data_IF_361560483057
#
_entry.id   IF_361560483057
#
_cell.length_a   1.000
_cell.length_b   1.000
_cell.length_c   1.000
_cell.angle_alpha   90.00
_cell.angle_beta   90.00
_cell.angle_gamma   90.00
#
_symmetry.space_group_name_H-M   'P 1'
#
loop_
_entity.id
_entity.type
_entity.pdbx_description
1 polymer ?
#
# COMPACT_ATOMS: atom_id res chain seq x y z
N UNK A 1 -20.90 -51.34 40.72
CA UNK A 1 -20.62 -50.87 39.48
C UNK A 1 -21.00 -49.50 39.14
N UNK A 2 -19.71 -48.93 39.05
CA UNK A 2 -18.95 -48.34 37.53
C UNK A 2 -19.50 -47.49 36.89
N UNK A 3 -19.08 -46.05 36.76
CA UNK A 3 -18.38 -46.25 35.74
C UNK A 3 -18.72 -46.13 34.12
N UNK A 4 -18.21 -45.29 33.32
CA UNK A 4 -17.98 -43.58 33.38
C UNK A 4 -18.38 -42.75 32.29
N UNK A 5 -18.89 -41.87 32.33
CA UNK A 5 -19.11 -41.22 30.82
C UNK A 5 -18.11 -41.05 30.21
N UNK A 6 -17.95 -41.07 28.35
CA UNK A 6 -17.16 -41.11 27.80
C UNK A 6 -16.18 -39.58 27.57
N UNK A 7 -15.20 -39.71 27.77
CA UNK A 7 -13.65 -38.50 27.41
C UNK A 7 -14.67 -38.23 26.09
N UNK A 8 -15.01 -36.99 25.15
CA UNK A 8 -15.07 -36.21 24.56
C UNK A 8 -13.93 -36.33 23.91
N UNK A 9 -13.06 -36.45 23.04
CA UNK A 9 -11.95 -36.19 22.22
C UNK A 9 -11.73 -35.00 21.91
N UNK A 10 -11.62 -33.90 22.43
CA UNK A 10 -10.66 -32.66 21.37
C UNK A 10 -10.41 -33.07 20.15
N UNK A 11 -10.76 -32.49 18.62
CA UNK A 11 -8.83 -32.40 18.33
C UNK A 11 -8.59 -31.83 18.32
N UNK A 12 -7.19 -32.36 18.03
CA UNK A 12 -5.65 -31.60 18.27
C UNK A 12 -5.54 -30.45 17.74
N UNK A 13 -5.16 -28.85 18.44
CA UNK A 13 -5.54 -28.17 17.45
C UNK A 13 -4.09 -27.62 16.87
N UNK A 14 -4.10 -27.98 15.93
CA UNK A 14 -2.67 -27.54 14.88
C UNK A 14 -2.74 -26.05 14.54
N UNK A 15 -1.68 -25.30 15.32
CA UNK A 15 -2.05 -24.17 14.88
C UNK A 15 -1.06 -23.51 13.89
N UNK A 16 -2.23 -23.30 13.15
CA UNK A 16 -1.20 -22.71 11.84
C UNK A 16 -1.30 -21.32 11.70
N UNK A 17 -0.13 -21.00 10.70
CA UNK A 17 -0.07 -19.69 11.38
C UNK A 17 -0.65 -18.56 9.54
N UNK A 18 -1.71 -18.18 9.94
CA UNK A 18 -2.67 -18.08 8.76
C UNK A 18 -3.02 -16.22 9.20
N UNK A 19 -2.71 -15.57 7.88
CA UNK A 19 -2.98 -14.08 7.16
C UNK A 19 -1.66 -13.27 7.87
N UNK A 20 -1.60 -12.42 6.30
CA UNK A 20 -0.76 -11.38 6.33
C UNK A 20 -0.94 -10.30 5.27
N UNK A 21 -0.64 -9.23 5.52
CA UNK A 21 -1.66 -7.96 5.23
C UNK A 21 -0.92 -6.52 5.14
N UNK A 22 -1.42 -6.14 4.46
CA UNK A 22 -1.43 -4.36 4.17
C UNK A 22 -2.57 -3.48 3.87
N UNK A 23 -2.11 -2.28 3.81
CA UNK A 23 -2.95 -0.87 3.53
C UNK A 23 -3.59 -0.37 5.06
N UNK A 24 -3.40 0.81 5.35
CA UNK A 24 -2.50 2.22 5.39
C UNK A 24 -3.54 3.70 4.70
N UNK A 25 -3.68 4.73 5.64
CA UNK A 25 -3.20 6.57 5.06
C UNK A 25 -3.20 7.63 6.49
N UNK A 26 -3.67 9.02 6.35
CA UNK A 26 -3.08 10.18 7.56
C UNK A 26 -3.27 11.44 7.83
N UNK A 27 -2.78 12.69 7.58
CA UNK A 27 -2.14 14.08 8.62
C UNK A 27 -2.48 15.30 9.22
N UNK A 28 -1.50 16.13 10.39
CA UNK A 28 -1.35 17.32 11.17
C UNK A 28 -1.44 18.60 9.84
N UNK A 29 -1.42 19.54 10.30
CA UNK A 29 -1.04 21.25 9.62
C UNK A 29 0.24 21.05 10.10
N UNK A 30 0.87 22.29 9.40
CA UNK A 30 1.04 23.39 8.16
C UNK A 30 1.84 24.64 8.31
N UNK A 31 2.90 25.54 7.32
CA UNK A 31 3.08 26.59 7.41
C UNK A 31 3.48 26.84 6.08
N UNK A 32 3.61 28.46 5.66
CA UNK A 32 3.99 29.17 4.20
C UNK A 32 5.38 29.47 4.05
N UNK A 33 5.93 29.13 2.55
CA UNK A 33 7.11 30.31 2.08
C UNK A 33 6.37 30.60 0.50
N UNK A 34 6.96 31.46 -0.11
CA UNK A 34 6.34 31.88 -1.55
C UNK A 34 6.40 31.76 -2.60
N UNK A 35 6.24 32.16 -3.92
CA UNK A 35 6.60 31.38 -5.35
C UNK A 35 7.43 32.14 -5.82
N UNK A 36 8.40 31.79 -6.23
CA UNK A 36 9.49 32.76 -7.49
C UNK A 36 9.51 31.64 -8.50
N UNK A 37 8.76 32.29 -9.72
CA UNK A 37 8.95 31.49 -11.16
C UNK A 37 10.01 31.82 -11.54
N UNK A 38 10.96 31.26 -11.75
CA UNK A 38 12.23 30.98 -13.23
C UNK A 38 12.35 30.26 -14.06
N UNK A 39 11.98 30.68 -15.60
CA UNK A 39 12.07 29.53 -16.50
C UNK A 39 12.73 28.77 -16.77
N UNK A 40 13.03 27.20 -16.74
CA UNK A 40 13.71 26.53 -16.45
C UNK A 40 14.56 26.02 -17.98
N UNK A 41 15.88 26.15 -17.81
CA UNK A 41 16.95 25.93 -18.83
C UNK A 41 16.59 24.56 -19.21
N UNK A 42 16.57 23.96 -20.48
CA UNK A 42 16.34 22.90 -21.07
C UNK A 42 17.82 21.92 -20.60
N UNK A 43 18.10 21.42 -19.36
CA UNK A 43 19.04 20.84 -18.98
C UNK A 43 19.13 19.48 -20.28
N UNK A 44 20.19 18.83 -20.37
CA UNK A 44 20.35 17.56 -21.31
C UNK A 44 20.00 16.62 -20.80
N UNK A 45 18.64 15.62 -21.18
CA UNK A 45 17.53 14.77 -20.34
C UNK A 45 18.94 13.67 -19.99
N UNK A 46 19.07 13.23 -18.39
CA UNK A 46 19.99 12.42 -18.47
C UNK A 46 19.50 11.78 -17.66
N UNK A 47 19.88 10.21 -17.36
CA UNK A 47 19.12 9.07 -16.97
C UNK A 47 17.97 9.17 -15.56
N UNK A 48 18.89 10.12 -14.56
CA UNK A 48 18.40 10.46 -13.32
C UNK A 48 16.78 11.46 -13.67
N UNK A 49 17.17 12.07 -14.86
CA UNK A 49 15.52 12.87 -15.33
C UNK A 49 14.63 12.22 -16.25
N UNK A 50 14.80 10.70 -16.87
CA UNK A 50 14.04 9.98 -17.20
C UNK A 50 13.35 9.09 -16.77
N UNK A 51 14.31 8.68 -15.42
CA UNK A 51 13.39 8.19 -13.61
C UNK A 51 12.55 8.64 -13.43
N UNK A 52 12.97 10.33 -13.49
CA UNK A 52 12.22 11.14 -12.65
C UNK A 52 10.83 11.06 -13.04
N UNK A 53 10.64 11.51 -14.52
CA UNK A 53 9.50 12.18 -15.06
C UNK A 53 9.07 10.45 -15.05
N UNK A 54 9.49 9.46 -15.39
CA UNK A 54 8.82 8.29 -15.79
C UNK A 54 8.21 7.78 -14.25
N UNK A 55 8.93 8.55 -13.10
CA UNK A 55 7.78 8.09 -11.76
C UNK A 55 6.59 9.25 -11.61
N UNK A 56 6.86 10.43 -11.98
CA UNK A 56 6.01 11.41 -11.89
C UNK A 56 5.04 10.37 -13.17
N UNK A 57 5.04 10.20 -14.63
CA UNK A 57 3.84 9.84 -15.42
C UNK A 57 3.41 8.35 -14.66
N UNK A 58 3.89 7.36 -13.85
CA UNK A 58 3.41 6.55 -13.12
C UNK A 58 2.48 7.00 -12.34
N UNK A 59 2.63 7.87 -11.21
CA UNK A 59 1.63 8.60 -10.38
C UNK A 59 0.87 9.32 -10.77
N UNK A 60 1.09 9.55 -12.36
CA UNK A 60 -0.41 10.47 -12.85
C UNK A 60 -1.41 9.12 -13.57
N UNK A 61 -0.86 7.62 -13.44
CA UNK A 61 -1.60 6.77 -14.06
C UNK A 61 -1.14 7.10 -15.57
N UNK A 62 -0.39 7.58 -15.97
CA UNK A 62 -0.20 7.87 -17.67
C UNK A 62 0.84 6.69 -17.91
N UNK A 63 0.48 5.29 -18.27
CA UNK A 63 0.80 4.12 -18.19
C UNK A 63 1.91 3.90 -19.03
N UNK A 64 1.64 4.45 -20.80
CA UNK A 64 2.77 3.94 -21.87
C UNK A 64 3.82 5.31 -21.48
N UNK A 65 3.70 6.59 -20.93
CA UNK A 65 4.59 7.49 -20.99
C UNK A 65 5.44 7.27 -19.59
N UNK A 66 5.18 6.68 -19.07
CA UNK A 66 5.96 6.26 -17.59
C UNK A 66 6.86 5.08 -18.17
N UNK A 67 6.33 4.02 -18.81
CA UNK A 67 7.57 2.84 -19.21
C UNK A 67 8.33 3.33 -20.39
N UNK A 68 7.52 4.67 -21.09
CA UNK A 68 8.68 5.35 -22.18
C UNK A 68 9.44 5.66 -21.66
N UNK A 69 9.59 6.71 -20.75
CA UNK A 69 10.30 7.54 -19.88
C UNK A 69 11.64 6.32 -19.04
N UNK A 70 11.09 5.53 -18.27
CA UNK A 70 12.12 4.50 -18.07
C UNK A 70 13.06 4.00 -18.26
N UNK A 71 12.16 3.26 -19.51
CA UNK A 71 13.30 2.80 -21.15
C UNK A 71 13.80 3.15 -21.42
N UNK A 72 13.80 4.58 -21.62
CA UNK A 72 14.70 5.64 -22.06
C UNK A 72 15.57 6.10 -20.95
N UNK A 73 15.87 5.43 -19.91
CA UNK A 73 16.94 5.48 -18.66
C UNK A 73 17.74 4.43 -19.00
N UNK A 74 16.76 3.71 -19.21
CA UNK A 74 18.03 2.08 -19.53
C UNK A 74 18.51 1.96 -21.05
N UNK A 75 18.03 2.78 -21.43
CA UNK A 75 18.39 2.82 -23.43
C UNK A 75 19.99 3.82 -22.97
N UNK A 76 20.03 5.11 -22.06
CA UNK A 76 21.20 5.44 -21.78
C UNK A 76 21.99 5.05 -20.66
N UNK A 77 21.58 4.24 -19.65
CA UNK A 77 22.68 3.08 -19.27
C UNK A 77 22.03 1.78 -18.81
N UNK A 78 22.74 0.88 -20.17
CA UNK A 78 22.16 0.12 -20.13
C UNK A 78 22.69 -1.21 -19.00
N UNK A 79 23.45 -0.96 -18.46
CA UNK A 79 24.35 -1.56 -17.27
C UNK A 79 24.37 -1.13 -15.87
N UNK A 80 23.09 0.03 -16.41
CA UNK A 80 22.94 0.38 -14.49
C UNK A 80 21.54 -0.50 -13.80
N UNK A 81 21.79 -1.18 -12.63
CA UNK A 81 20.72 -1.92 -12.57
C UNK A 81 19.83 -1.31 -12.03
N UNK A 82 19.41 0.42 -11.48
CA UNK A 82 18.34 1.12 -10.80
C UNK A 82 17.75 1.40 -12.09
N UNK A 83 17.94 1.64 -13.60
CA UNK A 83 16.30 1.53 -14.53
C UNK A 83 15.88 0.10 -14.47
N UNK A 84 16.44 -0.70 -14.40
CA UNK A 84 15.60 -2.36 -14.45
C UNK A 84 15.10 -2.21 -13.03
N UNK A 85 15.51 -2.12 -12.16
CA UNK A 85 14.71 -1.86 -10.78
C UNK A 85 13.01 -1.41 -10.92
N UNK A 86 13.36 0.08 -11.37
CA UNK A 86 12.30 0.97 -11.71
C UNK A 86 11.39 0.69 -12.64
N UNK A 87 11.66 -0.40 -13.40
CA UNK A 87 10.89 -0.79 -14.87
C UNK A 87 10.38 -2.43 -13.57
N UNK A 88 10.79 -2.77 -12.61
CA UNK A 88 10.25 -3.93 -11.89
C UNK A 88 9.37 -3.08 -11.10
N UNK A 89 9.55 -1.77 -10.53
CA UNK A 89 8.18 -1.46 -9.67
C UNK A 89 6.96 -0.96 -10.54
N UNK A 90 7.36 -0.31 -11.83
CA UNK A 90 6.14 -0.11 -12.67
C UNK A 90 5.36 -1.03 -13.16
N UNK A 91 5.75 -2.20 -13.14
CA UNK A 91 5.30 -2.91 -13.74
C UNK A 91 4.39 -3.93 -12.53
N UNK A 92 4.91 -3.64 -11.40
CA UNK A 92 4.13 -4.09 -9.93
C UNK A 92 2.83 -2.90 -10.17
N UNK A 93 3.24 -1.90 -9.79
CA UNK A 93 2.15 -0.76 -10.03
C UNK A 93 1.14 -1.02 -10.76
N UNK A 94 1.49 -1.59 -11.97
CA UNK A 94 0.31 -1.68 -12.88
C UNK A 94 -0.29 -3.15 -12.94
N UNK A 95 0.56 -4.04 -12.21
CA UNK A 95 -0.13 -5.52 -11.65
C UNK A 95 -1.28 -5.06 -10.76
N UNK A 96 -1.01 -4.69 -9.70
CA UNK A 96 -2.07 -4.28 -8.47
C UNK A 96 -2.89 -3.35 -8.83
N UNK A 97 -3.02 -2.49 -10.12
CA UNK A 97 -3.99 -1.32 -10.47
C UNK A 97 -4.99 -1.74 -11.35
N UNK A 98 -4.70 -3.07 -12.35
CA UNK A 98 -5.36 -3.98 -13.17
C UNK A 98 -6.93 -4.23 -12.98
N UNK A 99 -7.83 -3.91 -13.94
CA UNK A 99 -8.88 -4.41 -14.09
C UNK A 99 -9.10 -5.64 -14.38
N UNK A 100 -7.99 -6.19 -15.40
CA UNK A 100 -7.83 -7.49 -16.19
C UNK A 100 -7.20 -8.42 -15.58
N UNK A 101 -7.07 -10.00 -15.65
CA UNK A 101 -6.47 -10.99 -14.71
C UNK A 101 -5.17 -11.00 -15.89
N UNK A 102 -5.52 -10.47 -16.80
CA UNK A 102 -4.44 -11.35 -18.70
C UNK A 102 -3.65 -9.90 -18.53
N UNK A 103 -3.95 -8.55 -18.18
CA UNK A 103 -2.83 -7.89 -18.44
C UNK A 103 -1.79 -7.84 -16.79
N UNK A 104 -2.88 -8.08 -15.48
CA UNK A 104 -2.59 -8.62 -14.39
C UNK A 104 -0.98 -9.01 -13.95
N UNK A 105 -1.09 -10.33 -15.35
CA UNK A 105 -0.37 -11.56 -15.09
C UNK A 105 1.02 -11.06 -16.18
N UNK A 106 0.60 -10.47 -16.96
CA UNK A 106 1.35 -10.09 -18.38
C UNK A 106 2.54 -9.03 -17.56
N UNK A 107 2.11 -8.07 -16.29
CA UNK A 107 2.75 -6.94 -15.79
C UNK A 107 3.56 -7.73 -14.77
N UNK A 108 3.07 -8.97 -13.78
CA UNK A 108 3.30 -9.67 -12.88
C UNK A 108 4.39 -10.45 -13.53
N UNK A 109 4.51 -10.97 -15.10
CA UNK A 109 5.79 -11.57 -15.36
C UNK A 109 6.84 -10.46 -15.49
N UNK A 110 6.47 -9.73 -16.24
CA UNK A 110 7.63 -8.57 -16.88
C UNK A 110 8.43 -7.79 -15.66
N UNK A 111 7.50 -7.55 -14.52
CA UNK A 111 8.13 -7.26 -13.42
C UNK A 111 8.90 -8.54 -12.82
N UNK A 112 8.60 -9.29 -12.43
CA UNK A 112 9.52 -10.75 -12.16
C UNK A 112 10.69 -10.81 -13.05
N UNK A 113 11.03 -10.91 -14.56
CA UNK A 113 11.95 -10.66 -15.16
C UNK A 113 12.48 -9.45 -15.39
N UNK A 114 12.03 -8.12 -15.31
CA UNK A 114 12.86 -6.89 -14.68
C UNK A 114 13.82 -7.13 -13.12
N UNK A 115 13.40 -7.63 -12.11
CA UNK A 115 13.68 -7.48 -11.21
C UNK A 115 15.09 -8.43 -11.40
N UNK A 116 14.79 -9.41 -12.06
CA UNK A 116 16.03 -11.17 -12.05
C UNK A 116 17.39 -10.02 -13.18
N UNK A 117 17.07 -9.20 -14.38
CA UNK A 117 18.06 -8.72 -14.41
C UNK A 117 18.37 -6.96 -13.87
N UNK A 118 17.90 -6.56 -13.03
CA UNK A 118 18.51 -5.48 -11.99
C UNK A 118 19.40 -6.22 -10.94
N UNK A 119 18.90 -7.42 -10.50
CA UNK A 119 20.01 -8.17 -9.82
C UNK A 119 21.22 -8.73 -10.23
N UNK A 120 21.05 -9.05 -11.35
CA UNK A 120 22.11 -9.59 -12.14
C UNK A 120 23.03 -8.57 -12.17
N UNK A 121 22.49 -7.24 -13.01
CA UNK A 121 23.46 -6.54 -13.25
C UNK A 121 24.35 -5.76 -11.97
N UNK A 122 23.26 -5.50 -11.16
CA UNK A 122 23.63 -5.17 -9.98
C UNK A 122 24.90 -5.95 -8.86
N UNK A 123 24.80 -6.92 -9.12
CA UNK A 123 25.79 -8.45 -8.60
C UNK A 123 26.91 -8.35 -9.83
N UNK A 124 26.92 -7.57 -10.95
CA UNK A 124 28.12 -7.64 -11.46
C UNK A 124 28.70 -6.06 -11.14
N UNK A 125 28.00 -5.30 -11.35
CA UNK A 125 28.19 -3.88 -10.33
C UNK A 125 29.04 -3.74 -9.20
N UNK A 126 28.59 -4.68 -8.11
CA UNK A 126 28.73 -4.89 -7.13
C UNK A 126 30.17 -5.75 -6.75
N UNK A 127 30.46 -6.58 -7.45
CA UNK A 127 32.07 -7.30 -7.91
C UNK A 127 33.00 -6.72 -7.95
N UNK A 128 32.80 -5.43 -8.90
CA UNK A 128 33.76 -4.27 -9.41
C UNK A 128 33.90 -3.58 -8.61
N UNK A 129 32.97 -3.38 -7.86
CA UNK A 129 33.10 -2.19 -6.84
C UNK A 129 32.40 -2.67 -5.37
N UNK A 130 32.84 -2.97 -4.43
CA UNK A 130 32.04 -2.86 -3.45
C UNK A 130 31.41 -1.44 -2.91
N UNK A 131 31.81 -0.99 -3.13
CA UNK A 131 31.25 0.56 -2.31
C UNK A 131 30.19 1.44 -3.56
N UNK A 132 29.15 0.03 -4.51
CA UNK A 132 28.42 1.02 -5.40
C UNK A 132 27.13 0.99 -4.91
N UNK A 133 26.98 2.15 -3.53
CA UNK A 133 25.29 2.33 -2.90
C UNK A 133 24.08 2.05 -4.03
N UNK A 134 24.22 2.75 -5.02
CA UNK A 134 23.21 2.40 -6.52
C UNK A 134 22.95 1.36 -6.18
N UNK A 135 23.70 0.34 -6.93
CA UNK A 135 23.83 -1.21 -7.10
C UNK A 135 23.43 -2.01 -6.18
N UNK A 136 23.61 -1.84 -4.86
CA UNK A 136 23.32 -2.45 -3.76
C UNK A 136 21.67 -1.70 -3.55
N UNK A 137 21.38 -0.62 -3.69
CA UNK A 137 19.92 0.09 -4.04
C UNK A 137 18.66 -0.34 -4.82
N UNK A 138 19.51 -1.10 -6.19
CA UNK A 138 18.87 -1.81 -6.69
C UNK A 138 18.63 -3.27 -6.81
N UNK A 139 19.67 -3.55 -6.31
CA UNK A 139 19.46 -5.19 -5.62
C UNK A 139 18.02 -5.22 -4.39
N UNK A 140 18.56 -4.37 -3.54
CA UNK A 140 17.28 -4.20 -2.47
C UNK A 140 15.90 -4.12 -2.98
N UNK A 141 15.65 -3.23 -3.79
CA UNK A 141 14.26 -2.89 -4.18
C UNK A 141 13.86 -3.71 -5.04
N UNK A 142 14.84 -4.38 -6.23
CA UNK A 142 14.27 -5.68 -7.02
C UNK A 142 14.12 -7.40 -6.10
N UNK A 143 14.92 -7.26 -4.98
CA UNK A 143 14.59 -8.37 -3.84
C UNK A 143 13.18 -8.06 -2.77
N UNK A 144 13.11 -6.71 -3.04
CA UNK A 144 11.19 -6.20 -2.12
C UNK A 144 10.35 -6.44 -2.98
N UNK A 145 10.42 -6.37 -4.01
CA UNK A 145 9.19 -6.68 -5.33
C UNK A 145 9.48 -8.33 -5.52
N UNK A 146 10.05 -9.05 -5.68
CA UNK A 146 10.13 -10.31 -5.94
C UNK A 146 9.65 -10.92 -3.76
N UNK A 147 9.62 -10.66 -3.09
CA UNK A 147 9.33 -10.82 -1.35
C UNK A 147 7.86 -10.36 -1.64
N UNK A 148 7.01 -9.27 -1.74
CA UNK A 148 5.83 -9.05 -2.07
C UNK A 148 4.83 -9.66 -3.07
N UNK A 149 5.43 -9.74 -3.98
CA UNK A 149 4.71 -10.86 -5.24
C UNK A 149 4.89 -12.57 -4.01
N UNK A 150 6.08 -12.73 -3.73
CA UNK A 150 6.29 -14.21 -2.83
C UNK A 150 5.22 -14.24 -1.68
N UNK A 151 4.80 -13.02 -0.60
CA UNK A 151 4.19 -13.20 0.01
C UNK A 151 2.66 -13.38 -0.70
N UNK A 152 1.97 -12.53 -1.68
CA UNK A 152 0.56 -12.90 -2.26
C UNK A 152 0.70 -14.07 -2.56
N UNK A 153 1.31 -14.97 -3.68
CA UNK A 153 1.33 -15.95 -4.18
C UNK A 153 1.82 -17.14 -2.94
N UNK A 154 1.83 -16.93 -1.72
CA UNK A 154 2.57 -18.15 -0.95
C UNK A 154 3.52 -18.57 -1.19
N UNK A 155 4.52 -18.14 -1.96
CA UNK A 155 5.92 -18.96 -1.96
C UNK A 155 7.07 -18.91 -1.33
N UNK A 156 6.14 -19.35 0.12
CA UNK A 156 7.59 -19.23 1.33
C UNK A 156 9.54 -19.62 0.66
N UNK A 157 9.37 -20.63 0.52
CA UNK A 157 10.63 -20.45 -0.03
C UNK A 157 11.14 -19.24 -0.88
N UNK A 158 10.76 -18.79 -2.06
CA UNK A 158 10.91 -17.46 -2.78
C UNK A 158 11.43 -16.24 -1.64
N UNK A 159 10.33 -16.56 -0.81
CA UNK A 159 10.27 -15.21 0.40
C UNK A 159 11.19 -15.58 1.65
N UNK A 160 11.60 -16.81 1.53
CA UNK A 160 13.20 -16.91 2.60
C UNK A 160 14.01 -16.67 1.76
N UNK A 161 14.25 -17.26 0.73
CA UNK A 161 15.60 -16.94 -0.16
C UNK A 161 15.71 -15.14 -0.48
N UNK A 162 14.60 -14.37 -0.88
CA UNK A 162 14.72 -13.09 -1.22
C UNK A 162 14.99 -12.22 0.59
N UNK A 163 14.72 -12.75 1.46
CA UNK A 163 14.73 -12.10 2.26
C UNK A 163 16.39 -12.56 3.05
N UNK A 164 16.44 -13.08 2.78
CA UNK A 164 17.91 -13.78 2.71
C UNK A 164 19.25 -12.33 2.40
N UNK A 165 19.86 -11.97 3.57
CA UNK A 165 21.13 -11.27 3.34
C UNK A 165 20.63 -9.39 3.31
N UNK A 166 19.22 -9.04 3.34
CA UNK A 166 18.31 -8.19 2.97
C UNK A 166 18.90 -7.00 3.28
N UNK A 167 19.54 -7.04 5.05
CA UNK A 167 19.64 -5.77 5.54
C UNK A 167 21.26 -5.50 5.41
N UNK A 168 21.91 -6.54 4.90
CA UNK A 168 23.59 -6.15 4.35
C UNK A 168 23.47 -5.14 2.93
N UNK A 169 22.24 -5.41 1.96
CA UNK A 169 22.23 -4.99 0.86
C UNK A 169 21.91 -3.16 1.74
N UNK A 170 20.69 -3.17 2.18
CA UNK A 170 20.25 -1.99 2.65
C UNK A 170 21.05 -1.01 3.06
N UNK A 171 21.73 -1.56 4.72
CA UNK A 171 23.08 -1.00 4.90
C UNK A 171 23.88 -0.29 4.19
N UNK A 172 24.42 -1.15 3.00
CA UNK A 172 25.52 -0.25 2.19
C UNK A 172 24.79 0.57 0.87
N UNK A 173 23.38 0.18 0.27
CA UNK A 173 22.35 0.89 0.07
C UNK A 173 22.02 2.37 0.62
N UNK A 174 22.11 2.36 1.86
CA UNK A 174 22.17 4.16 2.53
C UNK A 174 22.99 4.80 1.91
N UNK A 175 24.32 3.93 2.27
CA UNK A 175 25.67 4.67 1.59
C UNK A 175 25.92 5.39 3.41
N UNK A 176 27.17 6.45 3.02
CA UNK A 176 27.82 7.15 4.44
C UNK A 176 27.81 8.51 4.10
N UNK A 177 28.41 9.39 5.69
CA UNK A 177 27.45 10.99 5.41
C UNK A 177 28.64 11.26 4.32
N UNK A 178 27.44 11.77 3.22
CA UNK A 178 27.77 12.87 1.90
C UNK A 178 27.84 12.14 0.83
N UNK A 179 27.69 11.02 0.97
CA UNK A 179 26.79 10.04 -0.48
C UNK A 179 25.66 9.13 0.47
N UNK A 180 25.00 9.91 1.11
CA UNK A 180 23.39 9.08 1.72
C UNK A 180 22.36 9.01 0.50
N UNK A 181 21.83 7.78 0.31
CA UNK A 181 20.73 7.41 -0.84
C UNK A 181 19.62 7.85 0.71
N UNK A 182 18.56 8.40 0.48
CA UNK A 182 17.39 8.83 1.36
C UNK A 182 16.34 7.94 1.11
N UNK A 183 16.02 7.55 -0.19
CA UNK A 183 15.48 6.58 -0.68
C UNK A 183 15.41 4.81 -0.02
N UNK A 184 17.20 4.65 0.49
CA UNK A 184 16.70 3.14 0.90
C UNK A 184 16.43 3.45 2.54
N UNK A 185 15.84 4.37 2.82
CA UNK A 185 14.80 4.03 3.98
C UNK A 185 13.63 4.19 3.87
N UNK A 186 13.13 4.41 2.95
CA UNK A 186 11.60 3.83 2.71
C UNK A 186 11.53 2.00 2.47
N UNK A 187 12.98 1.51 1.93
CA UNK A 187 13.03 0.19 1.85
C UNK A 187 13.01 -0.23 3.58
N UNK A 188 13.64 0.40 3.90
CA UNK A 188 14.10 -0.46 5.33
C UNK A 188 13.03 0.06 6.19
N UNK A 189 11.89 1.16 6.41
CA UNK A 189 11.07 1.79 6.91
C UNK A 189 9.86 0.12 6.63
N UNK A 190 9.58 -0.07 5.78
CA UNK A 190 9.08 -1.26 5.21
C UNK A 190 9.31 -2.06 6.26
N UNK A 191 10.01 -2.54 6.24
CA UNK A 191 10.63 -3.90 7.14
C UNK A 191 10.38 -3.57 8.46
N UNK A 192 10.54 -2.54 8.82
CA UNK A 192 10.84 -2.24 10.53
C UNK A 192 9.30 -1.54 10.84
N UNK A 193 8.54 -1.12 9.84
CA UNK A 193 6.92 -1.21 10.15
C UNK A 193 6.32 -2.26 10.21
N UNK A 194 5.92 -2.66 9.40
CA UNK A 194 5.30 -3.94 9.18
C UNK A 194 5.55 -4.83 9.82
N UNK A 195 6.74 -5.50 10.19
CA UNK A 195 7.55 -6.42 11.42
C UNK A 195 6.58 -7.29 12.01
N UNK A 196 6.19 -6.40 12.85
CA UNK A 196 5.29 -6.62 14.02
C UNK A 196 4.48 -7.72 13.35
N UNK A 197 3.56 -7.47 12.24
CA UNK A 197 2.71 -8.02 11.77
C UNK A 197 2.99 -9.23 10.99
N UNK A 198 4.01 -9.54 11.03
CA UNK A 198 4.46 -10.49 9.86
C UNK A 198 5.12 -12.01 11.24
N UNK A 199 4.17 -13.10 11.80
CA UNK A 199 4.52 -13.58 12.36
C UNK A 199 4.94 -15.10 12.45
N UNK A 200 5.72 -15.39 10.97
CA UNK A 200 6.17 -16.21 10.19
C UNK A 200 7.70 -15.41 9.82
N UNK A 201 8.08 -14.36 9.32
CA UNK A 201 9.27 -13.74 8.35
C UNK A 201 10.24 -13.73 9.61
N UNK A 202 10.15 -13.59 11.01
CA UNK A 202 10.86 -13.32 11.98
C UNK A 202 12.16 -14.24 12.25
N UNK A 203 11.63 -15.61 11.70
CA UNK A 203 12.86 -16.48 11.99
C UNK A 203 13.59 -16.57 10.37
N UNK A 204 13.41 -15.94 9.55
CA UNK A 204 14.52 -15.52 8.54
C UNK A 204 15.08 -14.36 8.33
N UNK A 205 15.16 -13.67 9.31
CA UNK A 205 15.90 -12.70 9.59
C UNK A 205 16.76 -13.05 10.56
N UNK A 206 18.14 -12.41 10.30
CA UNK A 206 19.29 -12.47 11.55
C UNK A 206 18.04 -12.20 13.29
N UNK A 207 19.49 -13.20 13.77
CA UNK A 207 18.55 -12.92 15.52
C UNK A 207 18.89 -11.63 15.82
N UNK A 208 19.61 -11.27 15.32
CA UNK A 208 20.39 -9.53 16.09
C UNK A 208 19.52 -8.48 15.57
N UNK A 209 18.21 -8.75 14.75
CA UNK A 209 17.63 -7.43 14.52
C UNK A 209 16.55 -7.49 14.55
N UNK A 210 15.63 -8.40 16.00
CA UNK A 210 14.71 -8.31 16.86
C UNK A 210 14.63 -7.20 17.32
N UNK A 211 14.71 -5.48 17.18
CA UNK A 211 15.00 -4.80 17.85
C UNK A 211 13.60 -4.27 18.79
N UNK A 212 13.30 -4.00 20.13
CA UNK A 212 12.09 -3.58 20.71
C UNK A 212 11.74 -2.41 20.34
N UNK A 213 10.47 -1.71 19.11
CA UNK A 213 10.81 -0.16 18.44
C UNK A 213 10.76 -0.39 17.14
N UNK A 214 10.82 -1.46 16.40
CA UNK A 214 10.75 -1.38 14.77
C UNK A 214 9.69 -0.83 14.36
N UNK A 215 8.31 -0.95 14.94
CA UNK A 215 7.64 -0.43 14.27
C UNK A 215 7.54 1.08 14.36
N UNK A 216 7.66 2.04 15.82
CA UNK A 216 8.33 3.53 15.68
C UNK A 216 9.39 3.63 14.53
N UNK A 217 10.22 3.16 14.43
CA UNK A 217 11.79 3.38 13.71
C UNK A 217 11.44 3.19 12.22
N UNK A 218 10.43 1.94 12.11
CA UNK A 218 10.02 2.28 10.42
C UNK A 218 8.94 3.46 10.18
N UNK A 219 8.10 3.81 10.94
CA UNK A 219 7.50 5.24 10.72
C UNK A 219 8.87 6.84 10.63
N UNK A 220 9.67 6.22 11.27
CA UNK A 220 10.94 7.26 11.17
C UNK A 220 11.25 7.25 9.59
N UNK A 221 12.23 5.80 9.53
CA UNK A 221 12.75 5.94 8.33
C UNK A 221 11.84 6.15 6.88
N UNK A 222 10.55 5.72 7.18
CA UNK A 222 9.53 6.52 6.01
C UNK A 222 9.13 7.98 5.86
N UNK A 223 9.36 8.49 7.00
CA UNK A 223 9.47 9.96 7.40
C UNK A 223 10.35 10.55 6.86
N UNK A 224 11.58 9.88 7.13
CA UNK A 224 12.97 10.21 6.23
C UNK A 224 13.20 10.43 4.78
N UNK A 225 12.22 8.76 4.53
CA UNK A 225 12.37 9.44 3.29
C UNK A 225 11.25 10.33 2.16
N UNK A 226 9.99 10.22 2.84
CA UNK A 226 8.61 10.99 2.39
C UNK A 226 9.45 12.56 2.75
N UNK A 227 10.51 12.97 3.19
CA UNK A 227 10.87 14.25 2.91
C UNK A 227 11.98 14.52 2.33
N UNK A 228 13.32 13.46 2.41
CA UNK A 228 14.36 13.43 1.48
C UNK A 228 14.57 12.79 0.71
N UNK A 229 13.80 11.40 0.14
CA UNK A 229 14.21 10.96 -0.66
C UNK A 229 13.96 11.68 -2.25
N UNK A 230 14.29 10.80 -2.81
CA UNK A 230 14.35 11.25 -4.79
C UNK A 230 13.58 10.81 -5.78
N UNK A 231 13.59 9.23 -5.65
CA UNK A 231 13.05 8.52 -6.51
C UNK A 231 11.92 7.59 -6.00
N UNK A 232 11.70 7.46 -4.65
CA UNK A 232 10.78 6.80 -3.63
C UNK A 232 10.18 7.97 -2.85
N UNK A 233 10.57 9.13 -2.83
CA UNK A 233 9.26 10.04 -2.00
C UNK A 233 8.22 10.28 -2.23
N UNK A 234 7.67 9.98 -3.46
CA UNK A 234 6.13 10.10 -3.17
C UNK A 234 5.69 8.74 -3.23
N UNK A 235 6.44 7.70 -2.85
CA UNK A 235 5.83 6.49 -2.51
C UNK A 235 6.16 6.24 -1.49
N UNK A 236 6.85 6.90 -0.67
CA UNK A 236 7.19 6.83 1.11
C UNK A 236 6.38 8.12 1.49
N UNK A 237 5.79 9.04 0.53
CA UNK A 237 4.85 9.99 0.87
C UNK A 237 3.37 8.66 0.78
N UNK A 238 3.27 7.95 -0.08
CA UNK A 238 2.19 7.32 -0.61
C UNK A 238 2.38 5.87 0.39
N UNK A 239 3.21 5.66 1.22
CA UNK A 239 3.41 4.91 2.14
C UNK A 239 3.21 5.32 3.71
N UNK A 240 3.38 6.64 4.02
CA UNK A 240 3.31 7.30 5.13
C UNK A 240 1.92 7.49 4.97
N UNK A 241 1.44 7.91 4.16
CA UNK A 241 0.08 8.89 3.71
C UNK A 241 -0.37 7.59 2.78
N UNK A 242 0.18 6.81 3.34
CA UNK A 242 -0.26 4.96 3.77
C UNK A 242 -0.29 5.48 4.90
N UNK A 243 0.00 4.03 5.52
CA UNK A 243 0.30 3.76 7.52
C UNK A 243 -1.32 4.35 8.06
N UNK A 244 -1.44 5.37 8.08
CA UNK A 244 -1.90 6.19 9.53
C UNK A 244 -3.60 5.55 10.01
N UNK A 245 -4.35 5.29 8.99
CA UNK A 245 -5.78 5.68 8.68
C UNK A 245 -6.64 3.92 8.99
N UNK A 246 -5.93 2.66 8.88
CA UNK A 246 -5.98 1.44 8.73
C UNK A 246 -5.01 0.96 10.24
N UNK A 247 -3.91 1.47 10.31
CA UNK A 247 -3.32 1.17 11.14
C UNK A 247 -3.05 1.88 13.08
N UNK A 248 -2.67 2.61 12.73
CA UNK A 248 -2.41 4.38 13.67
C UNK A 248 -3.44 4.57 14.11
N UNK A 249 -4.84 4.59 12.87
CA UNK A 249 -6.05 5.29 13.31
C UNK A 249 -5.85 7.28 13.50
N UNK A 250 -4.71 7.36 13.26
CA UNK A 250 -4.86 8.65 12.96
C UNK A 250 -4.95 9.25 11.31
N UNK A 251 -6.14 9.98 10.81
CA UNK A 251 -6.07 10.67 10.04
C UNK A 251 -5.80 11.75 9.99
N UNK A 252 -4.95 12.04 11.15
CA UNK A 252 -3.69 13.11 11.11
C UNK A 252 -2.23 13.07 11.04
N UNK A 253 -2.26 11.96 10.32
CA UNK A 253 -0.71 12.00 9.85
C UNK A 253 -0.13 11.93 8.19
N UNK A 254 -0.29 11.74 6.62
CA UNK A 254 -1.59 12.54 5.75
C UNK A 254 -2.06 13.64 4.94
N UNK A 255 -3.46 14.11 5.13
CA UNK A 255 -4.24 15.15 4.67
C UNK A 255 -3.04 16.09 4.25
N UNK A 256 -1.93 16.63 4.36
CA UNK A 256 -1.08 17.76 3.48
C UNK A 256 -0.32 16.43 2.88
N UNK A 257 0.23 15.55 3.01
CA UNK A 257 0.84 14.37 2.20
C UNK A 257 -0.02 14.16 1.34
N UNK A 258 -1.03 13.95 1.00
CA UNK A 258 -2.36 13.47 0.55
C UNK A 258 -3.43 14.35 -0.50
N UNK A 259 -2.87 15.96 0.26
CA UNK A 259 -3.33 16.97 -0.12
C UNK A 259 -2.48 17.17 -1.49
N UNK A 260 -1.25 16.99 -1.44
CA UNK A 260 0.35 17.53 -1.94
C UNK A 260 0.26 16.35 -3.09
N UNK A 261 0.21 15.03 -2.86
CA UNK A 261 -0.01 13.94 -3.74
C UNK A 261 -0.95 14.26 -4.49
N UNK A 262 -2.24 14.94 -4.25
CA UNK A 262 -3.67 15.00 -4.63
C UNK A 262 -3.48 16.50 -6.09
N UNK A 263 -2.46 17.18 -5.14
CA UNK A 263 -2.26 18.19 -5.91
C UNK A 263 -1.15 18.27 -6.90
N UNK A 264 -0.80 17.53 -7.08
CA UNK A 264 0.66 17.00 -7.77
C UNK A 264 0.08 15.81 -9.22
N UNK A 265 -0.57 15.33 -8.63
CA UNK A 265 -0.91 14.16 -9.28
C UNK A 265 -3.28 14.35 -9.61
N UNK A 266 -3.29 15.17 -9.62
CA UNK A 266 -4.78 15.78 -9.91
C UNK A 266 -5.71 14.40 -10.28
N UNK A 267 -5.29 13.68 -11.89
CA UNK A 267 -6.04 13.02 -12.41
C UNK A 267 -5.92 11.09 -11.61
N UNK A 268 -4.86 11.22 -10.79
CA UNK A 268 -4.82 10.06 -10.28
C UNK A 268 -6.27 9.55 -9.24
N UNK A 269 -7.35 8.92 -9.27
CA UNK A 269 -8.22 8.28 -8.38
C UNK A 269 -7.95 7.72 -7.14
N UNK A 270 -6.64 7.52 -6.68
CA UNK A 270 -6.51 6.87 -5.67
C UNK A 270 -6.29 8.12 -4.77
N UNK A 271 -5.92 9.12 -5.08
CA UNK A 271 -5.76 10.17 -3.84
C UNK A 271 -6.88 11.03 -3.93
N UNK A 272 -7.58 11.10 -4.78
CA UNK A 272 -9.43 11.64 -4.47
C UNK A 272 -9.82 10.93 -3.61
N UNK A 273 -9.74 9.45 -3.60
CA UNK A 273 -10.59 8.50 -2.40
C UNK A 273 -9.88 8.78 -1.55
N UNK A 274 -8.19 8.41 -1.17
CA UNK A 274 -7.68 8.63 -0.34
C UNK A 274 -7.96 10.35 0.40
N UNK A 275 -8.04 11.23 -0.32
CA UNK A 275 -8.52 12.37 0.07
C UNK A 275 -9.84 12.33 0.82
N UNK A 276 -11.20 12.17 0.12
CA UNK A 276 -12.30 11.80 0.41
C UNK A 276 -12.39 11.21 1.88
N UNK A 277 -11.75 10.05 2.16
CA UNK A 277 -11.61 9.24 2.71
C UNK A 277 -11.11 9.67 4.11
N UNK A 278 -9.91 10.47 4.00
CA UNK A 278 -9.15 11.13 5.07
C UNK A 278 -9.71 12.09 5.27
N UNK A 279 -10.52 12.89 5.32
CA UNK A 279 -11.59 14.18 5.28
C UNK A 279 -13.13 13.73 6.17
N UNK A 280 -13.27 12.74 5.77
CA UNK A 280 -14.96 11.68 6.18
C UNK A 280 -13.74 11.08 7.55
N UNK A 281 -13.47 11.12 7.43
CA UNK A 281 -12.66 10.54 8.97
C UNK A 281 -12.08 11.61 10.11
N UNK A 282 -11.90 12.72 9.33
CA UNK A 282 -11.56 14.14 9.98
C UNK A 282 -13.43 14.88 10.24
N UNK A 283 -14.47 14.24 10.08
CA UNK A 283 -15.64 14.56 9.87
C UNK A 283 -16.23 16.30 9.21
N UNK A 284 -15.00 16.05 8.25
CA UNK A 284 -14.90 16.98 7.10
C UNK A 284 -16.24 16.59 5.80
N UNK A 285 -17.50 16.78 6.01
CA UNK A 285 -18.17 15.89 5.19
C UNK A 285 -18.39 16.54 4.48
N UNK A 286 -18.14 18.07 4.09
CA UNK A 286 -18.49 18.68 2.58
C UNK A 286 -17.57 18.55 1.95
N UNK A 287 -16.55 18.98 2.39
CA UNK A 287 -15.38 18.52 1.63
C UNK A 287 -14.81 17.28 0.85
N UNK A 288 -15.32 16.57 1.83
CA UNK A 288 -14.98 14.59 1.49
C UNK A 288 -16.42 14.69 -0.05
N UNK A 289 -17.60 15.16 0.62
CA UNK A 289 -18.78 14.90 -0.42
C UNK A 289 -18.66 15.56 -1.38
N UNK A 290 -18.34 16.85 -1.56
CA UNK A 290 -17.44 17.88 -2.82
C UNK A 290 -16.36 16.59 -3.76
N UNK A 291 -15.38 15.79 -3.02
CA UNK A 291 -14.44 15.44 -3.99
C UNK A 291 -15.06 13.71 -4.05
N UNK A 292 -15.90 13.38 -3.68
CA UNK A 292 -16.93 12.40 -3.84
C UNK A 292 -17.58 12.64 -5.48
N UNK A 293 -18.15 13.99 -5.58
CA UNK A 293 -19.35 14.11 -6.76
C UNK A 293 -18.55 14.14 -7.78
N UNK A 294 -16.96 14.80 -7.39
CA UNK A 294 -16.03 14.95 -8.54
C UNK A 294 -15.69 13.51 -9.09
N UNK A 295 -15.25 12.67 -8.45
CA UNK A 295 -15.12 11.35 -8.46
C UNK A 295 -16.01 10.37 -9.36
N UNK A 296 -17.48 10.49 -8.65
CA UNK A 296 -18.71 9.99 -9.33
C UNK A 296 -18.56 10.90 -10.70
N UNK A 297 -18.57 12.65 -11.08
CA UNK A 297 -18.54 12.80 -12.51
C UNK A 297 -17.85 12.35 -13.31
N UNK A 298 -16.90 12.31 -13.03
CA UNK A 298 -15.52 11.67 -13.76
C UNK A 298 -15.67 10.02 -14.40
N UNK A 299 -16.25 9.12 -13.23
CA UNK A 299 -16.32 7.93 -13.30
C UNK A 299 -17.88 7.76 -14.53
N UNK A 300 -18.87 8.65 -14.80
CA UNK A 300 -19.82 8.34 -15.34
C UNK A 300 -19.16 8.86 -16.84
N UNK A 301 -18.62 10.04 -17.01
CA UNK A 301 -18.13 10.37 -18.14
C UNK A 301 -16.95 9.61 -18.43
N UNK A 302 -16.78 8.35 -17.64
CA UNK A 302 -15.80 7.83 -18.51
C UNK A 302 -14.40 8.70 -18.80
N UNK A 303 -13.93 9.68 -18.42
CA UNK A 303 -12.55 10.64 -18.31
C UNK A 303 -11.69 9.64 -17.72
N UNK A 304 -10.69 9.37 -18.34
CA UNK A 304 -9.43 8.39 -18.21
C UNK A 304 -8.53 9.10 -17.10
N UNK A 305 -8.44 8.61 -16.05
CA UNK A 305 -7.98 7.47 -15.55
C UNK A 305 -9.13 6.29 -15.34
N UNK A 306 -10.34 7.42 -15.04
CA UNK A 306 -11.73 7.32 -14.26
C UNK A 306 -12.92 5.90 -15.07
N UNK A 307 -12.64 5.01 -14.33
CA UNK A 307 -13.60 4.04 -15.34
C UNK A 307 -14.47 3.08 -14.42
N UNK A 308 -15.98 3.00 -15.04
CA UNK A 308 -16.64 2.42 -14.27
C UNK A 308 -16.34 0.59 -13.39
N UNK A 309 -15.38 0.53 -13.31
CA UNK A 309 -15.23 -0.51 -12.36
C UNK A 309 -14.67 0.16 -11.39
N UNK A 310 -14.38 1.53 -10.97
CA UNK A 310 -14.88 2.25 -9.95
C UNK A 310 -15.88 2.43 -8.91
N UNK A 311 -17.28 1.89 -9.32
CA UNK A 311 -18.08 2.66 -9.09
C UNK A 311 -18.31 2.11 -7.55
N UNK A 312 -17.91 0.77 -7.27
CA UNK A 312 -18.05 -0.07 -6.10
C UNK A 312 -17.46 0.40 -5.19
N UNK A 313 -16.36 0.94 -5.67
CA UNK A 313 -15.38 2.11 -4.70
C UNK A 313 -16.00 3.12 -4.14
N UNK A 314 -16.32 4.01 -4.83
CA UNK A 314 -17.05 4.64 -4.87
C UNK A 314 -18.49 4.68 -4.13
N UNK A 315 -19.21 3.53 -4.17
CA UNK A 315 -20.24 3.06 -3.18
C UNK A 315 -20.02 3.08 -1.67
N UNK A 316 -18.62 2.28 -1.52
CA UNK A 316 -17.73 2.01 -0.20
C UNK A 316 -17.61 3.63 0.33
N UNK A 317 -16.69 4.80 -0.56
CA UNK A 317 -16.62 5.95 -0.43
C UNK A 317 -17.75 6.40 0.19
N UNK A 318 -18.80 6.52 -0.58
CA UNK A 318 -20.22 7.01 0.13
C UNK A 318 -20.47 6.49 1.42
N UNK A 319 -20.59 5.26 1.39
CA UNK A 319 -21.01 4.17 2.64
C UNK A 319 -20.12 4.50 3.83
N UNK A 320 -19.10 4.76 3.55
CA UNK A 320 -17.92 5.51 4.56
C UNK A 320 -18.41 6.65 5.38
N UNK A 321 -18.64 7.90 3.93
CA UNK A 321 -19.56 9.59 4.36
C UNK A 321 -20.30 9.20 5.54
N UNK A 322 -21.80 8.37 5.01
CA UNK A 322 -22.24 8.29 6.13
C UNK A 322 -22.37 7.49 7.00
N UNK A 323 -21.77 6.45 7.11
CA UNK A 323 -21.27 6.20 7.99
C UNK A 323 -20.23 6.77 9.83
N UNK A 324 -19.87 7.44 8.69
CA UNK A 324 -19.06 8.43 10.10
C UNK A 324 -19.58 9.80 10.31
N UNK A 325 -21.02 10.60 9.27
CA UNK A 325 -22.56 11.28 9.69
C UNK A 325 -22.77 10.73 10.91
N UNK A 326 -22.93 9.05 10.84
CA UNK A 326 -24.61 8.42 11.82
C UNK A 326 -25.38 8.19 11.00
N UNK A 327 -25.41 8.04 9.84
CA UNK A 327 -26.69 8.37 8.87
C UNK A 327 -26.38 6.71 8.02
N UNK A 328 -26.82 5.66 9.30
CA UNK A 328 -26.24 4.45 8.95
C UNK A 328 -27.62 3.65 7.75
N UNK A 329 -28.62 4.41 7.71
CA UNK A 329 -29.48 3.44 6.33
C UNK A 329 -28.85 4.17 5.06
N UNK A 330 -28.56 5.13 5.07
CA UNK A 330 -28.04 5.12 3.79
C UNK A 330 -26.76 4.98 3.85
N UNK A 331 -26.02 4.41 4.68
CA UNK A 331 -24.85 3.63 4.77
C UNK A 331 -24.86 2.09 4.61
N UNK A 332 -26.07 1.71 4.95
CA UNK A 332 -26.44 0.30 4.45
C UNK A 332 -26.55 0.09 2.78
N UNK A 333 -27.27 1.24 2.22
CA UNK A 333 -27.70 0.83 1.02
C UNK A 333 -26.13 1.22 0.07
N UNK A 334 -25.46 2.27 0.32
CA UNK A 334 -24.34 2.41 -0.49
C UNK A 334 -23.30 1.12 -0.27
N UNK A 335 -23.45 0.50 1.06
CA UNK A 335 -22.50 -0.81 1.02
C UNK A 335 -23.05 -1.70 0.53
N UNK A 336 -24.01 -2.20 0.65
CA UNK A 336 -24.90 -3.46 -0.04
C UNK A 336 -24.46 -3.12 -2.04
N UNK A 337 -24.41 -1.56 -1.96
CA UNK A 337 -24.19 -1.61 -3.75
C UNK A 337 -22.66 -1.17 -4.32
N UNK A 338 -21.89 -1.74 -3.04
CA UNK A 338 -20.74 -2.28 -3.16
C UNK A 338 -20.18 -3.65 -3.08
N UNK A 339 -21.17 -4.38 -2.37
CA UNK A 339 -20.88 -5.60 -2.68
C UNK A 339 -21.58 -6.66 -3.73
N UNK A 340 -22.13 -5.70 -4.78
CA UNK A 340 -22.90 -5.97 -5.83
C UNK A 340 -21.65 -6.44 -7.11
N UNK A 341 -20.54 -6.11 -7.05
CA UNK A 341 -19.30 -6.63 -7.30
C UNK A 341 -17.93 -7.03 -6.99
N UNK A 342 -18.07 -8.59 -7.11
CA UNK A 342 -17.89 -9.47 -7.05
C UNK A 342 -16.28 -10.16 -7.74
N UNK A 343 -16.25 -9.22 -8.48
CA UNK A 343 -14.78 -8.89 -9.36
C UNK A 343 -13.14 -9.05 -8.67
N UNK A 344 -12.08 -9.76 -8.94
CA UNK A 344 -10.77 -9.54 -7.84
C UNK A 344 -10.47 -8.38 -7.68
N UNK A 345 -10.67 -7.12 -8.09
CA UNK A 345 -9.77 -5.72 -7.84
C UNK A 345 -10.51 -5.47 -6.60
N UNK A 346 -11.77 -5.53 -6.50
CA UNK A 346 -13.20 -5.24 -5.16
C UNK A 346 -13.39 -6.46 -4.76
N UNK A 347 -12.27 -7.05 -4.37
CA UNK A 347 -12.17 -8.24 -2.78
C UNK A 347 -12.14 -7.31 -2.08
N UNK A 348 -11.02 -6.24 -1.39
CA UNK A 348 -10.75 -5.41 -0.43
C UNK A 348 -11.76 -4.20 -0.14
N UNK A 349 -12.30 -3.48 -0.96
CA UNK A 349 -13.42 -3.08 -1.18
C UNK A 349 -14.95 -3.91 -0.49
N UNK A 350 -14.85 -4.89 -0.78
CA UNK A 350 -16.43 -5.98 0.02
C UNK A 350 -15.89 -5.59 1.10
N UNK A 351 -15.07 -6.48 1.31
CA UNK A 351 -14.30 -6.97 3.14
C UNK A 351 -14.96 -5.66 3.43
N UNK A 352 -14.16 -4.53 3.32
CA UNK A 352 -14.23 -2.78 3.96
C UNK A 352 -15.98 -2.92 4.58
N UNK A 353 -16.92 -3.26 3.21
CA UNK A 353 -18.15 -2.74 3.44
C UNK A 353 -19.06 -3.61 4.09
N UNK A 354 -18.58 -4.82 3.67
CA UNK A 354 -18.93 -6.00 4.86
C UNK A 354 -18.79 -5.85 6.67
N UNK A 355 -17.49 -4.93 6.63
CA UNK A 355 -16.77 -5.02 8.22
C UNK A 355 -17.71 -3.47 8.65
N UNK A 356 -18.10 -2.45 7.97
CA UNK A 356 -18.70 -1.62 8.14
C UNK A 356 -20.38 -1.59 8.47
N UNK A 357 -21.17 -2.51 7.28
CA UNK A 357 -22.38 -3.19 7.92
C UNK A 357 -22.09 -3.98 9.58
N UNK A 358 -21.51 -4.75 9.65
CA UNK A 358 -21.29 -5.46 10.57
C UNK A 358 -21.21 -4.58 11.68
N UNK A 359 -20.34 -3.41 11.94
CA UNK A 359 -20.69 -2.55 12.74
C UNK A 359 -21.86 -1.52 12.87
N UNK A 360 -22.48 -1.12 11.82
CA UNK A 360 -23.96 -0.66 11.76
C UNK A 360 -24.44 -1.96 12.85
N UNK A 361 -24.54 -3.20 12.79
CA UNK A 361 -25.66 -4.41 13.53
C UNK A 361 -25.00 -4.16 14.78
N UNK A 362 -24.04 -4.29 15.22
CA UNK A 362 -23.48 -3.56 16.17
C UNK A 362 -23.84 -2.62 16.98
N UNK A 363 -23.57 -1.54 16.74
CA UNK A 363 -24.30 -0.10 17.15
C UNK A 363 -25.89 -0.42 17.08
N UNK A 364 -26.89 -1.43 16.48
CA UNK A 364 -28.17 -1.77 16.45
C UNK A 364 -28.42 -2.57 17.27
N UNK A 365 -27.22 -3.63 18.24
CA UNK A 365 -27.32 -4.27 19.23
C UNK A 365 -28.17 -5.75 18.84
N UNK A 366 -27.52 -5.43 17.40
CA UNK A 366 -28.27 -6.36 16.74
C UNK A 366 -27.28 -8.03 16.22
N UNK A 367 -26.22 -8.16 17.47
CA UNK A 367 -24.89 -8.82 17.68
C UNK A 367 -25.10 -10.53 16.67
N UNK A 368 -25.84 -11.24 16.25
CA UNK A 368 -25.31 -12.49 15.28
C UNK A 368 -25.30 -11.69 13.98
N UNK A 369 -26.20 -10.92 13.55
CA UNK A 369 -26.32 -10.56 12.03
C UNK A 369 -24.63 -9.51 11.78
N UNK A 370 -24.17 -8.47 12.80
CA UNK A 370 -22.95 -8.27 12.85
C UNK A 370 -21.59 -9.24 12.96
N UNK A 371 -21.89 -10.57 13.47
CA UNK A 371 -20.70 -11.59 13.25
C UNK A 371 -21.16 -12.52 11.96
N UNK A 372 -22.18 -12.17 11.33
CA UNK A 372 -22.13 -12.64 10.32
C UNK A 372 -21.57 -12.16 8.89
N UNK A 373 -21.79 -10.55 9.68
CA UNK A 373 -20.90 -10.06 8.30
C UNK A 373 -19.61 -10.02 8.58
N UNK A 374 -19.26 -9.63 9.94
CA UNK A 374 -17.31 -9.89 9.78
C UNK A 374 -17.10 -11.70 9.92
N UNK A 375 -17.69 -12.78 9.97
CA UNK A 375 -17.37 -14.12 9.37
C UNK A 375 -17.30 -13.85 7.83
N UNK A 376 -18.24 -13.20 6.88
CA UNK A 376 -18.05 -12.96 5.36
C UNK A 376 -16.80 -12.18 5.32
N UNK A 377 -16.72 -11.63 5.96
CA UNK A 377 -15.41 -10.31 5.53
C UNK A 377 -14.29 -11.32 5.67
N UNK A 378 -14.05 -12.50 6.27
CA UNK A 378 -13.31 -13.14 6.54
C UNK A 378 -12.96 -14.20 5.22
N UNK A 379 -13.90 -14.35 4.83
CA UNK A 379 -14.10 -15.45 3.68
C UNK A 379 -13.73 -15.19 1.91
N UNK A 380 -14.38 -13.38 1.65
CA UNK A 380 -13.66 -12.82 0.38
C UNK A 380 -12.54 -12.90 0.02
N UNK A 381 -12.02 -14.04 -0.86
CA UNK A 381 -10.70 -14.23 -0.93
C UNK A 381 -9.63 -12.97 -1.85
N UNK A 382 -8.49 -12.87 -2.30
CA UNK A 382 -7.96 -11.07 -2.01
C UNK A 382 -8.49 -10.26 -1.31
N UNK A 383 -9.08 -10.47 -0.35
CA UNK A 383 -9.78 -9.53 0.54
C UNK A 383 -8.81 -9.14 2.11
N UNK A 384 -7.52 -9.70 1.68
CA UNK A 384 -6.60 -9.11 2.68
C UNK A 384 -6.01 -8.18 3.18
N UNK A 385 -6.25 -7.13 4.65
CA UNK A 385 -5.67 -6.16 4.41
C UNK A 385 -6.60 -5.41 5.01
N UNK A 386 -6.96 -4.25 5.73
CA UNK A 386 -7.42 -3.29 7.06
C UNK A 386 -8.35 -4.14 7.65
N UNK A 387 -9.48 -4.33 6.56
CA UNK A 387 -10.59 -4.63 7.25
C UNK A 387 -10.93 -6.32 8.16
N UNK A 388 -9.81 -7.01 7.38
CA UNK A 388 -10.14 -8.24 8.00
C UNK A 388 -9.22 -8.29 9.48
N UNK A 389 -8.79 -7.32 10.23
CA UNK A 389 -8.09 -7.27 11.44
C UNK A 389 -9.52 -6.72 12.21
N UNK A 390 -9.81 -5.62 11.84
CA UNK A 390 -10.89 -5.18 12.39
C UNK A 390 -12.23 -5.83 12.66
N UNK A 391 -12.33 -7.10 11.48
CA UNK A 391 -13.04 -8.08 11.42
C UNK A 391 -12.88 -8.57 12.63
N UNK A 392 -11.40 -9.28 12.81
CA UNK A 392 -11.58 -10.04 13.94
C UNK A 392 -11.38 -9.52 15.31
N UNK A 393 -11.10 -8.38 15.37
CA UNK A 393 -11.27 -7.83 16.55
C UNK A 393 -12.76 -7.59 16.76
N UNK A 394 -13.76 -7.34 15.95
CA UNK A 394 -15.16 -7.18 16.19
C UNK A 394 -15.78 -8.61 16.88
N UNK A 395 -15.16 -9.21 16.18
CA UNK A 395 -15.62 -10.72 16.25
C UNK A 395 -15.47 -11.03 18.08
N UNK A 396 -14.38 -10.67 18.40
CA UNK A 396 -14.11 -10.48 20.00
C UNK A 396 -14.80 -9.71 20.87
N UNK A 397 -14.91 -8.65 20.30
CA UNK A 397 -15.38 -7.85 21.35
C UNK A 397 -16.55 -6.61 20.57
N UNK A 398 -17.55 -6.37 20.27
CA UNK A 398 -18.21 -5.70 19.48
C UNK A 398 -17.95 -4.24 19.35
N UNK A 399 -18.44 -3.76 18.29
CA UNK A 399 -18.31 -2.35 17.86
C UNK A 399 -18.86 -1.59 18.75
N UNK A 400 -18.19 -0.48 19.20
CA UNK A 400 -19.07 0.36 20.03
C UNK A 400 -18.72 2.00 19.34
N UNK A 401 -19.73 2.63 18.69
CA UNK A 401 -19.37 4.12 18.51
C UNK A 401 -18.64 4.97 19.63
N UNK A 402 -17.48 5.73 19.05
CA UNK A 402 -17.04 6.82 20.18
C UNK A 402 -17.94 7.84 20.19
N UNK A 403 -17.88 8.31 21.77
CA UNK A 403 -18.84 8.87 22.18
C UNK A 403 -18.91 10.01 21.04
N UNK A 404 -20.11 10.37 21.46
CA UNK A 404 -20.09 12.02 20.65
C UNK A 404 -19.20 13.35 21.32
N UNK A 405 -18.25 13.81 20.35
CA UNK A 405 -17.97 15.16 20.60
C UNK A 405 -19.03 16.19 20.89
#
# INVERSE_FOLDING_TARGET
MTKTPVKKVEPMKIITPRNLFIVLCSLFPVFLIEINANATELQPASFHSYLRQGIDKAFNLETADAYACIKKAVELEPENPTGYAFLAVLHWFFSEMSFNTKDRDANQEAMLNYAKESFAKGEKRIKTNPQDNQAYFAIALAKIIKIHWAINQKHYFILAQETSNIWDYLEKAKGVNGNQNYDTYFLMGLFHYHLKHVSGIIRFLSSSLIVPGSHQKGLQELELAAKKGFLLKELAQAELSSDYLNFEKQPAKALPFVRELNKRFPNNYNFLFALSSTLADLHRFEEASDIARQIEKNIQACVPPFVPQLQSRYNQLMGRIYFNQGEYDRSIEYFQNALKDVSFYNARVRVWALVRLGMIHDIRKQRNMAEECYYKALEVEGGEGAARIEAKKYLITPYTSPPKL
#
